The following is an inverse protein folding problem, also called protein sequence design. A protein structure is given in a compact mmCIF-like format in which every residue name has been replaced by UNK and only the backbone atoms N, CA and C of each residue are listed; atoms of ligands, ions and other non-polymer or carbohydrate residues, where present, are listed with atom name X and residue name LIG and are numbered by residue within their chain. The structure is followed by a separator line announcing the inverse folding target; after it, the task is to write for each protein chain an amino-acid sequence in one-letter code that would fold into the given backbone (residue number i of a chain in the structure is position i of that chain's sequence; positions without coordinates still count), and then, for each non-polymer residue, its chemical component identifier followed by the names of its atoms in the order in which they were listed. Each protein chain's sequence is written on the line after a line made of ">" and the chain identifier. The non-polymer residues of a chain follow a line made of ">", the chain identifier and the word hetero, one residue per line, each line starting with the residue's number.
data_IF_721854474300
#
_entry.id   IF_721854474300
#
_cell.length_a   1.000
_cell.length_b   1.000
_cell.length_c   1.000
_cell.angle_alpha   90.00
_cell.angle_beta   90.00
_cell.angle_gamma   90.00
#
_symmetry.space_group_name_H-M   'P 1'
#
loop_
_entity.id
_entity.type
_entity.pdbx_description
1 polymer ?
#
# COMPACT_ATOMS: atom_id res chain seq x y z
N UNK A 1 -24.85 7.32 3.60
CA UNK A 1 -24.67 7.03 5.06
C UNK A 1 -23.43 7.21 5.13
N UNK A 2 -22.73 7.73 5.93
CA UNK A 2 -21.27 7.60 6.59
C UNK A 2 -20.93 6.78 7.77
N UNK A 3 -20.10 6.26 7.89
CA UNK A 3 -19.53 5.22 8.99
C UNK A 3 -18.13 5.86 9.74
N UNK A 4 -18.29 5.99 10.69
CA UNK A 4 -17.43 6.27 11.75
C UNK A 4 -16.50 5.51 12.72
N UNK A 5 -15.29 5.43 12.83
CA UNK A 5 -14.18 4.53 13.59
C UNK A 5 -14.53 4.94 15.08
N UNK A 6 -14.27 4.13 16.06
CA UNK A 6 -14.30 4.34 17.42
C UNK A 6 -13.51 5.29 18.04
N UNK A 7 -12.95 6.33 17.22
CA UNK A 7 -11.87 7.01 17.91
C UNK A 7 -12.67 8.62 17.38
N UNK A 8 -14.14 8.09 16.88
CA UNK A 8 -14.61 9.31 16.13
C UNK A 8 -14.23 10.07 14.33
N UNK A 9 -13.01 9.24 13.95
CA UNK A 9 -12.82 9.78 12.61
C UNK A 9 -14.13 8.96 11.50
N UNK A 10 -14.78 9.86 10.81
CA UNK A 10 -15.13 9.21 9.38
C UNK A 10 -14.18 8.66 8.44
N UNK A 11 -14.50 7.49 7.64
CA UNK A 11 -13.66 6.80 6.65
C UNK A 11 -14.12 7.19 5.29
N UNK A 12 -14.64 8.88 5.56
CA UNK A 12 -14.69 9.38 3.82
C UNK A 12 -13.24 9.91 3.71
N UNK A 13 -13.05 10.11 2.36
CA UNK A 13 -11.82 10.78 1.66
C UNK A 13 -11.26 9.76 2.09
N UNK A 14 -10.36 9.42 3.26
CA UNK A 14 -9.19 9.26 3.81
C UNK A 14 -9.19 7.40 4.17
N UNK A 15 -10.37 7.05 3.86
CA UNK A 15 -10.95 5.33 4.02
C UNK A 15 -10.04 4.83 5.67
N UNK A 16 -9.39 4.05 5.73
CA UNK A 16 -9.07 3.60 7.24
C UNK A 16 -7.48 3.01 6.73
N UNK A 17 -6.20 4.18 7.26
CA UNK A 17 -5.03 4.23 7.24
C UNK A 17 -4.22 3.60 8.00
N UNK A 18 -3.47 2.38 7.15
CA UNK A 18 -3.03 1.10 7.57
C UNK A 18 -1.54 2.32 8.28
N UNK A 19 -0.88 1.74 9.43
CA UNK A 19 0.43 1.96 10.47
C UNK A 19 1.14 1.54 9.61
N UNK A 20 1.24 0.69 9.04
CA UNK A 20 2.63 0.21 7.74
C UNK A 20 1.90 0.25 6.58
N UNK A 21 2.56 1.32 5.77
CA UNK A 21 2.14 1.44 4.33
C UNK A 21 3.51 1.17 3.36
N UNK A 22 2.84 0.22 2.38
CA UNK A 22 3.95 -0.96 1.17
C UNK A 22 3.78 -0.05 0.39
N UNK A 23 4.91 0.56 -0.79
CA UNK A 23 5.08 1.42 -1.60
C UNK A 23 4.12 1.01 -2.72
N UNK A 24 3.20 1.66 -3.12
CA UNK A 24 2.16 1.24 -4.62
C UNK A 24 1.84 2.55 -5.39
N UNK A 25 1.71 1.95 -6.78
CA UNK A 25 1.78 2.99 -7.50
C UNK A 25 0.18 3.69 -7.15
N UNK A 26 -1.18 3.03 -7.00
CA UNK A 26 -2.78 3.26 -6.84
C UNK A 26 -2.56 4.71 -6.07
N UNK A 27 -1.59 4.59 -5.24
CA UNK A 27 -1.17 5.71 -3.89
C UNK A 27 -0.74 7.36 -4.47
N UNK A 28 -0.14 7.30 -5.96
CA UNK A 28 -0.11 8.17 -6.66
C UNK A 28 -0.72 8.53 -8.48
N UNK A 29 -1.95 8.05 -8.01
CA UNK A 29 -2.87 8.22 -9.27
C UNK A 29 -4.10 8.64 -8.25
N UNK A 30 -4.77 9.02 -9.31
CA UNK A 30 -6.02 10.15 -9.35
C UNK A 30 -7.53 9.33 -9.21
N UNK A 31 -7.08 8.53 -8.24
CA UNK A 31 -8.26 7.09 -7.78
C UNK A 31 -8.71 7.06 -6.27
N UNK A 32 -10.16 6.57 -6.09
CA UNK A 32 -10.65 6.63 -4.97
C UNK A 32 -11.57 7.80 -4.76
N UNK A 33 -12.21 7.85 -3.79
CA UNK A 33 -13.29 8.48 -3.63
C UNK A 33 -13.51 10.25 -3.46
N UNK A 34 -11.79 10.56 -2.63
CA UNK A 34 -11.57 11.53 -3.10
C UNK A 34 -11.65 12.61 -4.43
N UNK A 35 -11.52 11.28 -5.50
CA UNK A 35 -11.20 12.29 -6.76
C UNK A 35 -12.68 12.22 -7.71
N UNK A 36 -14.04 11.62 -7.27
CA UNK A 36 -15.32 11.74 -7.24
C UNK A 36 -16.15 13.66 -7.16
N UNK A 37 -16.47 13.97 -8.03
CA UNK A 37 -17.19 14.84 -8.13
C UNK A 37 -18.26 15.33 -6.68
N UNK A 38 -18.55 14.24 -6.10
CA UNK A 38 -19.77 14.90 -4.93
C UNK A 38 -18.84 13.90 -3.74
N UNK A 39 -17.96 13.59 -3.60
CA UNK A 39 -17.24 13.03 -2.53
C UNK A 39 -18.05 13.67 -1.09
N UNK A 40 -18.17 12.86 0.09
CA UNK A 40 -18.88 13.78 0.75
C UNK A 40 -17.17 13.91 1.85
N UNK A 41 -17.13 15.30 2.58
CA UNK A 41 -16.44 15.47 3.32
C UNK A 41 -16.00 14.68 3.99
N UNK A 42 -14.54 14.56 4.95
CA UNK A 42 -14.01 14.20 5.97
C UNK A 42 -14.82 14.65 7.27
N UNK A 43 -15.13 14.16 8.32
CA UNK A 43 -15.64 14.74 9.41
C UNK A 43 -15.13 13.96 10.66
N UNK A 44 -15.55 14.30 11.81
CA UNK A 44 -15.47 14.19 13.60
C UNK A 44 -16.38 13.86 14.05
N UNK A 45 -17.17 12.27 14.41
CA UNK A 45 -17.87 13.00 15.92
C UNK A 45 -16.72 12.87 17.07
N UNK A 46 -17.77 12.85 18.08
CA UNK A 46 -17.34 12.41 19.26
C UNK A 46 -16.61 11.08 19.49
N UNK A 47 -15.73 11.13 20.18
CA UNK A 47 -15.13 9.19 19.97
C UNK A 47 -15.59 8.36 21.33
N UNK A 48 -15.85 7.53 20.61
CA UNK A 48 -16.94 6.61 21.62
C UNK A 48 -15.63 5.75 23.23
N UNK A 49 -16.58 5.50 24.07
CA UNK A 49 -15.77 4.82 25.25
C UNK A 49 -15.58 3.46 24.73
N UNK A 50 -14.03 3.15 24.53
CA UNK A 50 -13.81 1.90 24.39
C UNK A 50 -12.30 1.76 25.64
N UNK A 51 -11.66 0.33 26.10
CA UNK A 51 -10.91 -0.18 26.67
C UNK A 51 -9.56 -0.31 25.56
N UNK A 52 -8.52 0.54 25.79
CA UNK A 52 -7.98 0.22 24.29
C UNK A 52 -6.64 -1.10 25.32
N UNK A 53 -6.40 -1.97 23.94
CA UNK A 53 -5.56 -3.24 24.54
C UNK A 53 -4.05 -3.21 24.41
N UNK A 54 -3.48 -1.57 24.11
CA UNK A 54 -2.24 -1.47 23.74
C UNK A 54 -1.04 -2.49 23.19
N UNK A 55 -2.00 -3.59 22.52
CA UNK A 55 -1.39 -4.95 21.80
C UNK A 55 -0.09 -3.85 21.11
N UNK A 56 -1.11 -2.89 19.97
CA UNK A 56 0.23 -2.13 19.11
C UNK A 56 0.04 -0.79 19.69
N UNK A 57 1.25 -0.28 19.58
CA UNK A 57 1.65 0.94 20.22
C UNK A 57 3.03 1.60 19.84
N UNK A 58 3.44 2.47 19.65
CA UNK A 58 4.23 3.64 18.80
C UNK A 58 5.47 2.95 18.77
N UNK A 59 6.38 1.90 19.68
CA UNK A 59 7.44 1.34 19.87
C UNK A 59 7.53 0.06 18.72
N UNK A 60 6.08 -0.80 18.77
CA UNK A 60 5.74 -1.76 17.89
C UNK A 60 5.98 -1.51 16.63
N UNK A 61 4.74 -0.91 16.55
CA UNK A 61 4.77 -0.28 14.85
C UNK A 61 6.14 0.25 14.54
N UNK A 62 7.06 1.73 14.62
CA UNK A 62 7.98 1.84 14.62
C UNK A 62 9.04 0.36 14.39
N UNK A 63 9.28 -0.53 15.50
CA UNK A 63 10.15 -1.90 14.99
C UNK A 63 9.85 -2.56 13.35
N UNK A 64 8.35 -2.80 13.41
CA UNK A 64 8.01 -3.40 12.24
C UNK A 64 8.47 -2.51 11.17
N UNK A 65 7.80 -1.15 11.13
CA UNK A 65 8.36 -0.08 9.68
C UNK A 65 9.99 -0.70 9.74
N UNK A 66 10.78 0.02 10.88
CA UNK A 66 12.02 -0.47 10.18
C UNK A 66 12.82 -1.45 9.77
N UNK A 67 11.84 -2.95 9.99
CA UNK A 67 12.11 -4.37 9.78
C UNK A 67 11.58 -4.43 7.84
N UNK A 68 10.35 -4.40 7.91
CA UNK A 68 9.81 -3.64 6.71
C UNK A 68 10.39 -2.67 5.41
N UNK A 69 11.14 -2.03 5.89
CA UNK A 69 11.68 -0.75 4.81
C UNK A 69 12.84 -1.50 4.70
N UNK A 70 13.67 -2.09 5.80
CA UNK A 70 15.09 -2.83 5.32
C UNK A 70 14.69 -4.36 4.39
N UNK A 71 13.45 -4.76 4.19
CA UNK A 71 13.06 -6.33 3.34
C UNK A 71 12.77 -5.27 2.21
N UNK A 72 11.78 -3.99 1.96
CA UNK A 72 11.55 -3.15 0.90
C UNK A 72 12.69 -2.93 0.00
N UNK A 73 13.72 -2.09 0.94
CA UNK A 73 14.82 -2.03 0.14
C UNK A 73 15.67 -3.29 -0.41
N UNK A 74 15.90 -4.38 -0.04
CA UNK A 74 16.65 -5.29 -0.32
C UNK A 74 15.83 -6.12 -1.53
N UNK A 75 14.25 -6.02 -1.64
CA UNK A 75 14.05 -6.75 -2.78
C UNK A 75 13.56 -6.16 -3.86
N UNK A 76 13.56 -6.83 -5.09
CA UNK A 76 13.90 -6.69 -6.39
C UNK A 76 12.61 -6.41 -6.98
N UNK A 77 11.46 -6.52 -6.41
CA UNK A 77 10.14 -6.85 -7.07
C UNK A 77 9.82 -5.16 -6.36
N UNK A 78 10.09 -4.64 -5.45
CA UNK A 78 9.52 -3.30 -4.61
C UNK A 78 10.58 -2.21 -5.21
N UNK A 79 11.92 -2.91 -5.61
CA UNK A 79 12.65 -1.73 -6.31
C UNK A 79 12.18 -1.34 -8.01
N UNK A 80 11.90 -2.40 -8.61
CA UNK A 80 11.08 -2.12 -9.42
C UNK A 80 9.62 -1.55 -9.52
N UNK A 81 8.61 -1.75 -8.08
CA UNK A 81 7.24 -0.57 -8.30
C UNK A 81 8.29 0.88 -8.15
N UNK A 82 9.11 1.13 -6.88
CA UNK A 82 9.23 1.91 -6.69
C UNK A 82 9.73 3.09 -7.94
N UNK A 83 10.61 2.33 -9.49
CA UNK A 83 11.01 2.78 -10.31
C UNK A 83 9.93 3.20 -11.03
N UNK A 84 8.59 2.63 -11.06
CA UNK A 84 7.66 2.77 -11.89
C UNK A 84 6.78 3.86 -11.24
N UNK A 85 6.53 3.47 -9.94
CA UNK A 85 6.27 4.57 -9.30
C UNK A 85 6.83 6.36 -9.58
N UNK A 86 8.27 6.47 -9.79
CA UNK A 86 8.73 7.22 -10.37
C UNK A 86 8.86 7.88 -11.68
N UNK A 87 8.66 6.74 -12.35
CA UNK A 87 8.34 7.19 -13.77
C UNK A 87 7.03 7.35 -14.15
N UNK A 88 6.36 7.09 -12.89
CA UNK A 88 4.25 7.69 -13.03
C UNK A 88 4.58 9.34 -12.70
N UNK A 89 5.20 9.65 -11.42
CA UNK A 89 5.41 10.75 -11.60
C UNK A 89 6.17 11.86 -12.19
N UNK A 90 6.80 11.46 -12.74
CA UNK A 90 8.09 11.83 -13.97
C UNK A 90 7.02 12.39 -15.32
N UNK A 91 6.32 11.26 -15.28
CA UNK A 91 4.75 11.68 -16.23
C UNK A 91 3.85 12.45 -16.26
N UNK A 92 3.22 12.13 -15.37
CA UNK A 92 2.39 13.20 -14.62
C UNK A 92 2.64 14.83 -14.62
N UNK A 93 3.91 15.07 -13.97
CA UNK A 93 4.34 16.26 -14.28
C UNK A 93 4.64 16.36 -15.37
N UNK A 94 4.59 16.11 -17.22
CA UNK A 94 5.00 16.91 -17.72
C UNK A 94 4.13 17.91 -18.71
N UNK A 95 4.15 18.63 -19.04
CA UNK A 95 2.87 19.76 -19.19
C UNK A 95 3.45 19.53 -20.73
N UNK A 96 3.76 18.95 -21.57
CA UNK A 96 4.38 18.80 -22.76
C UNK A 96 4.47 17.84 -23.68
N UNK A 97 3.22 17.30 -24.80
CA UNK A 97 4.13 15.77 -25.06
C UNK A 97 4.27 15.98 -26.41
N UNK A 98 5.97 15.41 -26.86
CA UNK A 98 6.30 15.23 -28.03
C UNK A 98 5.69 14.85 -29.37
N UNK A 99 5.32 15.52 -30.18
CA UNK A 99 4.34 15.74 -31.45
C UNK A 99 5.52 14.83 -32.27
N UNK A 100 6.22 14.39 -32.16
CA UNK A 100 7.51 13.76 -33.33
C UNK A 100 7.31 12.18 -32.42
N UNK A 101 6.62 11.59 -34.08
CA UNK A 101 6.00 9.99 -34.19
C UNK A 101 6.87 8.71 -33.72
N UNK A 102 7.87 9.13 -33.99
CA UNK A 102 9.15 8.24 -33.75
C UNK A 102 9.32 8.07 -32.16
N UNK A 103 9.56 9.59 -31.51
CA UNK A 103 9.62 9.26 -29.97
C UNK A 103 8.70 9.00 -29.33
N UNK A 104 7.38 9.74 -29.54
CA UNK A 104 5.59 9.11 -29.41
C UNK A 104 5.66 6.78 -29.69
N UNK A 105 6.08 6.63 -30.92
CA UNK A 105 6.08 5.30 -30.80
C UNK A 105 7.60 4.78 -29.29
N UNK A 106 8.62 5.56 -29.26
CA UNK A 106 9.54 4.64 -28.57
C UNK A 106 9.22 4.67 -27.26
N UNK A 107 8.46 5.63 -26.57
CA UNK A 107 7.40 5.90 -25.27
C UNK A 107 6.74 4.85 -25.37
N UNK A 108 6.02 4.72 -26.24
CA UNK A 108 4.79 3.78 -26.23
C UNK A 108 5.17 2.34 -26.33
N UNK A 109 6.39 1.45 -27.15
CA UNK A 109 6.76 0.74 -27.00
C UNK A 109 7.67 0.31 -25.73
N UNK A 110 7.91 1.31 -24.90
CA UNK A 110 8.71 1.09 -23.37
C UNK A 110 7.52 0.73 -22.50
N UNK A 111 6.41 1.52 -22.29
CA UNK A 111 5.26 1.16 -21.41
C UNK A 111 4.70 -0.05 -21.91
N UNK A 112 4.57 -0.45 -23.33
CA UNK A 112 3.74 -1.75 -23.55
C UNK A 112 4.48 -2.78 -23.18
N UNK A 113 6.09 -2.70 -23.17
CA UNK A 113 6.98 -3.34 -22.70
C UNK A 113 6.83 -4.00 -21.32
N UNK A 114 6.12 -2.82 -20.60
CA UNK A 114 6.00 -2.97 -18.45
C UNK A 114 4.78 -3.85 -18.44
N UNK A 115 3.63 -3.41 -19.25
CA UNK A 115 2.47 -3.89 -19.13
C UNK A 115 2.53 -5.90 -18.90
N UNK A 116 3.08 -6.00 -20.50
CA UNK A 116 3.40 -7.31 -20.26
C UNK A 116 4.15 -8.16 -19.51
N UNK A 117 5.42 -7.39 -18.54
CA UNK A 117 5.59 -7.96 -17.25
C UNK A 117 4.95 -7.67 -16.30
N UNK A 118 3.74 -7.74 -16.04
CA UNK A 118 3.04 -7.05 -15.06
C UNK A 118 2.12 -8.09 -15.20
N UNK A 119 1.39 -8.81 -16.44
CA UNK A 119 0.45 -9.38 -16.81
C UNK A 119 0.60 -10.98 -16.21
N UNK A 120 1.65 -10.71 -15.58
CA UNK A 120 2.16 -12.34 -15.21
C UNK A 120 1.48 -12.83 -13.99
N UNK A 121 0.82 -11.63 -12.95
CA UNK A 121 0.17 -11.49 -11.94
C UNK A 121 -1.49 -11.91 -12.63
N UNK A 122 -1.71 -13.71 -13.46
CA UNK A 122 -2.98 -13.78 -13.47
C UNK A 122 -3.65 -14.27 -12.51
N UNK A 123 -4.95 -13.31 -12.30
CA UNK A 123 -5.82 -13.60 -11.26
C UNK A 123 -6.37 -14.87 -12.20
N UNK A 124 -5.88 -16.29 -12.04
CA UNK A 124 -6.81 -17.21 -12.24
C UNK A 124 -6.99 -17.62 -10.68
N UNK A 125 -8.68 -17.76 -10.90
CA UNK A 125 -9.59 -17.96 -9.63
C UNK A 125 -9.42 -19.62 -9.78
N UNK A 126 -8.39 -20.06 -9.90
CA UNK A 126 -8.34 -21.91 -9.77
C UNK A 126 -8.75 -22.10 -8.26
N UNK A 127 -10.16 -22.55 -8.35
CA UNK A 127 -10.62 -22.71 -7.22
C UNK A 127 -9.60 -23.98 -5.97
N UNK A 128 -8.58 -24.47 -6.68
CA UNK A 128 -7.14 -25.59 -5.82
C UNK A 128 -5.89 -24.44 -5.70
N UNK A 129 -6.22 -23.10 -6.14
CA UNK A 129 -5.04 -22.49 -5.67
C UNK A 129 -4.67 -22.27 -4.59
N UNK A 130 -3.27 -21.26 -3.96
CA UNK A 130 -3.13 -21.24 -2.89
C UNK A 130 -4.13 -19.99 -2.23
N UNK A 131 -4.40 -20.01 -1.28
CA UNK A 131 -5.28 -19.08 -0.61
C UNK A 131 -4.83 -18.06 -0.35
N UNK A 132 -2.91 -17.27 -0.41
CA UNK A 132 -2.85 -16.52 -0.66
C UNK A 132 -1.33 -16.12 -1.80
N UNK A 133 -1.81 -15.40 -2.97
CA UNK A 133 -1.20 -15.98 -4.36
C UNK A 133 0.49 -15.45 -3.77
N UNK A 134 1.78 -16.31 -4.18
CA UNK A 134 2.78 -15.59 -3.77
C UNK A 134 3.09 -14.29 -4.60
N UNK A 135 3.65 -12.93 -3.89
CA UNK A 135 3.19 -11.50 -4.52
C UNK A 135 4.31 -11.76 -3.38
N UNK A 136 5.40 -10.28 -3.81
CA UNK A 136 6.02 -9.33 -2.74
C UNK A 136 5.29 -8.84 -2.14
N UNK A 137 3.96 -8.23 -2.29
CA UNK A 137 3.09 -7.66 -1.27
C UNK A 137 2.51 -8.63 -0.05
N UNK A 138 2.14 -9.79 -0.62
CA UNK A 138 1.76 -11.27 0.44
C UNK A 138 2.43 -11.51 0.76
N UNK A 139 3.67 -11.41 0.68
CA UNK A 139 5.23 -12.40 1.39
C UNK A 139 5.30 -10.87 2.46
N UNK A 140 5.76 -10.01 2.02
CA UNK A 140 5.55 -8.50 3.10
C UNK A 140 4.79 -8.67 4.11
N UNK A 141 3.80 -8.80 4.03
CA UNK A 141 2.61 -8.68 5.15
C UNK A 141 2.60 -9.93 5.89
N UNK A 142 3.28 -11.11 5.22
CA UNK A 142 3.49 -12.57 6.10
C UNK A 142 5.04 -12.33 7.30
N UNK A 143 5.29 -11.51 6.42
CA UNK A 143 6.89 -11.22 7.25
C UNK A 143 6.43 -10.07 8.41
N UNK A 144 5.73 -8.96 8.41
CA UNK A 144 5.53 -8.29 8.95
C UNK A 144 4.59 -8.78 10.53
N UNK A 145 3.45 -9.72 10.08
CA UNK A 145 2.61 -10.42 10.91
C UNK A 145 3.63 -11.78 11.63
N UNK A 146 4.51 -12.01 10.96
CA UNK A 146 5.94 -12.76 11.82
C UNK A 146 6.22 -11.74 12.64
N UNK A 147 7.05 -10.95 12.29
CA UNK A 147 7.58 -10.24 13.52
C UNK A 147 7.11 -9.70 14.56
N UNK A 148 5.66 -9.12 14.01
CA UNK A 148 4.62 -8.63 15.32
C UNK A 148 4.31 -9.61 16.28
N UNK A 149 3.95 -11.40 15.99
CA UNK A 149 3.77 -12.29 16.73
C UNK A 149 5.43 -11.73 17.35
N UNK A 150 6.32 -12.35 17.23
CA UNK A 150 8.18 -12.24 17.63
C UNK A 150 7.66 -11.72 18.70
N UNK A 151 7.75 -9.68 18.69
CA UNK A 151 7.48 -8.52 19.10
C UNK A 151 6.61 -9.11 20.51
N UNK A 152 5.36 -9.76 20.52
CA UNK A 152 4.21 -9.55 21.70
C UNK A 152 4.97 -10.75 22.77
N UNK A 153 5.80 -11.46 21.89
CA UNK A 153 6.63 -13.01 23.26
C UNK A 153 7.42 -12.73 23.32
N UNK A 154 8.08 -11.69 22.75
CA UNK A 154 9.42 -11.02 23.53
C UNK A 154 8.93 -10.28 25.27
N UNK A 155 8.18 -9.44 24.88
CA UNK A 155 7.38 -8.26 25.68
C UNK A 155 6.27 -9.64 27.32
N UNK A 156 5.88 -10.81 26.57
CA UNK A 156 5.04 -11.90 27.23
C UNK A 156 6.54 -12.62 28.24
N UNK A 157 7.56 -12.86 27.92
CA UNK A 157 8.34 -12.83 28.58
C UNK A 157 9.16 -12.10 28.94
N UNK A 158 9.25 -11.04 29.03
CA UNK A 158 10.08 -10.05 29.87
C UNK A 158 9.48 -9.86 31.05
N UNK A 159 7.89 -9.72 31.27
CA UNK A 159 7.20 -10.11 32.38
C UNK A 159 6.83 -10.89 33.16
N UNK A 160 7.61 -12.02 33.10
CA UNK A 160 7.36 -13.12 34.29
C UNK A 160 8.89 -12.62 35.18
#
# INVERSE_FOLDING_TARGET
>A
NQFYRVNGDSTQNLGVKSDIVLPSLLDHMDIGESSLDNALAFDQIAESEYTSLAYVNADVTSRLKKKSAKRIAMNDEFKKIKKDIADYIERKKRKSIPLNAEKLRTERAKDEKKDEDDDDDDDTDDEDGPVLPVTAYNDEVLNIAVDYVELLRGVVTAQR
#
